data_IF_483891414212
#
_entry.id   IF_483891414212
#
_cell.length_a   1.000
_cell.length_b   1.000
_cell.length_c   1.000
_cell.angle_alpha   90.00
_cell.angle_beta   90.00
_cell.angle_gamma   90.00
#
_symmetry.space_group_name_H-M   'P 1'
#
loop_
_entity.id
_entity.type
_entity.pdbx_description
1 polymer ?
#
# COMPACT_ATOMS: atom_id res chain seq x y z
N UNK A 1 -15.60 -13.43 -12.08
CA UNK A 1 -15.34 -12.03 -13.82
C UNK A 1 -14.64 -13.10 -14.30
N UNK A 2 -15.63 -13.99 -15.12
CA UNK A 2 -14.37 -14.79 -16.08
C UNK A 2 -14.51 -14.30 -17.60
N UNK A 3 -14.69 -12.79 -18.24
CA UNK A 3 -13.78 -12.52 -19.37
C UNK A 3 -12.92 -12.93 -19.96
N UNK A 4 -11.95 -13.22 -19.54
CA UNK A 4 -10.58 -13.82 -19.77
C UNK A 4 -10.68 -15.18 -20.31
N UNK A 5 -11.03 -16.19 -19.86
CA UNK A 5 -11.81 -17.28 -19.97
C UNK A 5 -12.27 -16.91 -21.16
N UNK A 6 -13.42 -16.49 -21.16
CA UNK A 6 -14.09 -16.40 -22.60
C UNK A 6 -14.00 -16.06 -23.89
N UNK A 7 -12.32 -15.18 -23.42
CA UNK A 7 -11.98 -14.65 -24.62
C UNK A 7 -11.20 -15.81 -25.25
N UNK A 8 -10.87 -16.20 -24.23
CA UNK A 8 -9.02 -17.48 -25.15
C UNK A 8 -10.55 -18.34 -25.16
N UNK A 9 -11.70 -18.92 -24.53
CA UNK A 9 -12.23 -19.67 -24.89
C UNK A 9 -12.90 -19.38 -26.96
N UNK A 10 -13.08 -18.24 -27.18
CA UNK A 10 -13.43 -17.43 -28.15
C UNK A 10 -12.27 -17.82 -29.39
N UNK A 11 -11.37 -17.65 -28.89
CA UNK A 11 -10.25 -17.49 -30.14
C UNK A 11 -9.92 -18.57 -30.05
N UNK A 12 -9.98 -19.93 -29.04
CA UNK A 12 -9.49 -21.14 -29.23
C UNK A 12 -10.71 -21.83 -30.39
N UNK A 13 -11.94 -21.43 -30.53
CA UNK A 13 -13.27 -21.50 -30.97
C UNK A 13 -12.91 -21.07 -32.39
N UNK A 14 -12.76 -20.13 -32.64
CA UNK A 14 -12.56 -19.15 -33.66
C UNK A 14 -11.00 -20.00 -34.66
N UNK A 15 -9.93 -21.14 -33.71
CA UNK A 15 -8.64 -21.21 -34.47
C UNK A 15 -9.42 -23.01 -35.02
N UNK A 16 -10.15 -23.52 -34.17
CA UNK A 16 -10.47 -24.64 -34.54
C UNK A 16 -11.31 -24.15 -35.78
N UNK A 17 -12.52 -23.36 -35.92
CA UNK A 17 -13.10 -23.03 -37.09
C UNK A 17 -12.40 -22.84 -38.07
N UNK A 18 -11.10 -22.12 -38.36
CA UNK A 18 -10.52 -21.68 -39.16
C UNK A 18 -10.03 -23.17 -40.16
N UNK A 19 -8.92 -23.73 -38.68
CA UNK A 19 -8.53 -25.43 -39.48
C UNK A 19 -9.60 -26.04 -40.29
N UNK A 20 -10.69 -26.01 -39.86
CA UNK A 20 -12.41 -26.61 -40.58
C UNK A 20 -12.47 -26.07 -41.85
N UNK A 21 -11.96 -24.62 -41.96
CA UNK A 21 -12.05 -24.14 -43.76
C UNK A 21 -10.72 -24.36 -44.26
N UNK A 22 -9.58 -24.71 -43.32
CA UNK A 22 -8.65 -25.19 -44.24
C UNK A 22 -8.52 -26.62 -44.62
N UNK A 23 -9.08 -27.60 -44.10
CA UNK A 23 -9.37 -29.47 -44.73
C UNK A 23 -10.54 -28.90 -45.44
N UNK A 24 -11.27 -28.24 -45.86
CA UNK A 24 -12.38 -27.86 -46.60
C UNK A 24 -11.68 -27.34 -47.94
N UNK A 25 -10.61 -26.51 -47.86
CA UNK A 25 -10.26 -25.85 -48.94
C UNK A 25 -9.23 -26.80 -49.31
N UNK A 26 -8.61 -27.68 -48.73
CA UNK A 26 -7.95 -29.01 -49.42
C UNK A 26 -8.45 -29.93 -50.02
N UNK A 27 -10.05 -30.20 -49.93
CA UNK A 27 -10.50 -30.81 -50.41
C UNK A 27 -11.05 -30.17 -51.94
N UNK A 28 -11.09 -28.91 -51.91
CA UNK A 28 -11.63 -28.17 -52.87
C UNK A 28 -10.45 -28.20 -53.76
N UNK A 29 -9.38 -28.27 -53.34
CA UNK A 29 -7.98 -27.79 -54.44
C UNK A 29 -8.07 -29.49 -54.84
N UNK A 30 -8.28 -30.29 -54.15
CA UNK A 30 -8.11 -31.95 -54.99
C UNK A 30 -9.20 -32.24 -55.47
N UNK A 31 -10.70 -31.85 -55.49
CA UNK A 31 -12.09 -31.84 -56.40
C UNK A 31 -10.97 -30.51 -57.62
N UNK A 32 -10.29 -29.83 -57.63
CA UNK A 32 -10.21 -29.13 -58.76
C UNK A 32 -9.13 -29.39 -59.54
N UNK A 33 -8.36 -30.44 -59.01
CA UNK A 33 -7.08 -31.76 -59.68
C UNK A 33 -8.09 -32.26 -60.12
N UNK A 34 -9.20 -33.35 -59.54
CA UNK A 34 -9.37 -34.39 -60.26
C UNK A 34 -10.32 -33.92 -61.83
N UNK A 35 -10.96 -32.82 -61.55
CA UNK A 35 -12.03 -32.23 -62.15
C UNK A 35 -10.52 -31.75 -63.61
N UNK A 36 -9.43 -31.24 -63.61
CA UNK A 36 -8.23 -30.73 -64.55
C UNK A 36 -8.21 -32.24 -65.12
N UNK A 37 -8.18 -33.21 -64.30
CA UNK A 37 -7.83 -34.48 -65.60
C UNK A 37 -8.91 -34.94 -65.90
N UNK A 38 -10.16 -34.96 -65.34
CA UNK A 38 -11.05 -35.07 -66.33
C UNK A 38 -11.29 -34.48 -67.45
N UNK A 39 -11.10 -33.21 -67.67
CA UNK A 39 -10.84 -32.61 -68.71
C UNK A 39 -10.00 -32.48 -69.47
N UNK A 40 -8.97 -33.15 -69.27
CA UNK A 40 -7.87 -33.55 -69.97
C UNK A 40 -8.32 -34.84 -71.35
N UNK A 41 -9.02 -35.76 -70.17
CA UNK A 41 -8.85 -36.76 -70.66
C UNK A 41 -10.45 -36.48 -71.90
N UNK A 42 -11.24 -35.54 -71.27
CA UNK A 42 -11.95 -35.32 -72.63
C UNK A 42 -11.40 -34.61 -73.62
N UNK A 43 -10.36 -33.90 -74.00
CA UNK A 43 -10.25 -33.08 -74.87
C UNK A 43 -9.36 -34.75 -75.91
N UNK A 44 -8.16 -35.42 -74.79
CA UNK A 44 -8.22 -36.21 -75.59
C UNK A 44 -8.96 -37.27 -76.57
N UNK A 45 -9.84 -37.46 -75.96
CA UNK A 45 -11.16 -38.70 -76.44
C UNK A 45 -12.14 -37.67 -77.78
N UNK A 46 -12.01 -36.06 -77.62
CA UNK A 46 -12.49 -35.68 -78.12
C UNK A 46 -11.44 -35.14 -79.46
N UNK A 47 -10.39 -35.16 -79.38
CA UNK A 47 -9.37 -35.08 -80.60
C UNK A 47 -9.24 -36.51 -81.21
N UNK A 48 -9.54 -37.77 -80.53
CA UNK A 48 -9.78 -38.69 -81.07
C UNK A 48 -10.78 -38.49 -81.71
N UNK A 49 -12.18 -38.12 -81.58
CA UNK A 49 -13.33 -38.03 -82.91
C UNK A 49 -13.36 -37.07 -83.73
N UNK A 50 -12.04 -36.57 -84.06
CA UNK A 50 -12.00 -35.94 -84.87
C UNK A 50 -12.47 -34.59 -85.07
N UNK A 51 -13.45 -34.19 -86.19
CA UNK A 51 -14.09 -33.52 -86.86
C UNK A 51 -15.53 -33.17 -85.69
N UNK A 52 -15.90 -34.54 -85.44
CA UNK A 52 -17.31 -34.55 -84.55
C UNK A 52 -16.63 -34.27 -82.92
N UNK A 53 -15.57 -34.13 -82.62
CA UNK A 53 -14.98 -33.68 -81.30
C UNK A 53 -14.79 -32.43 -81.19
N UNK A 54 -15.14 -31.66 -82.10
CA UNK A 54 -14.36 -30.31 -82.44
C UNK A 54 -15.09 -29.65 -80.74
N UNK A 55 -16.29 -29.45 -80.88
CA UNK A 55 -17.44 -28.76 -80.10
C UNK A 55 -17.14 -29.64 -78.60
N UNK A 56 -16.78 -30.63 -78.18
CA UNK A 56 -16.44 -30.90 -76.83
C UNK A 56 -14.80 -30.75 -76.94
N UNK A 57 -14.17 -30.68 -77.43
CA UNK A 57 -13.00 -30.16 -77.52
C UNK A 57 -12.82 -28.33 -76.55
N UNK A 58 -13.41 -28.04 -77.07
CA UNK A 58 -13.48 -26.52 -76.31
C UNK A 58 -14.12 -26.21 -75.44
N UNK A 59 -15.31 -26.95 -74.75
CA UNK A 59 -15.69 -27.45 -73.79
C UNK A 59 -14.51 -27.85 -72.68
N UNK A 60 -14.05 -29.05 -73.43
CA UNK A 60 -13.14 -29.89 -71.92
C UNK A 60 -11.83 -28.44 -72.13
N UNK A 61 -11.70 -27.76 -73.05
CA UNK A 61 -10.67 -26.31 -72.59
C UNK A 61 -11.10 -25.84 -71.68
N UNK A 62 -12.45 -25.10 -71.76
CA UNK A 62 -12.89 -24.33 -70.68
C UNK A 62 -13.28 -24.69 -69.22
N UNK A 63 -13.45 -26.14 -68.94
CA UNK A 63 -13.62 -26.76 -67.98
C UNK A 63 -12.08 -26.74 -67.59
N UNK A 64 -11.06 -27.21 -68.23
CA UNK A 64 -9.91 -27.34 -67.60
C UNK A 64 -9.32 -26.06 -67.11
N UNK A 65 -9.70 -25.06 -67.70
CA UNK A 65 -9.35 -23.70 -67.66
C UNK A 65 -10.06 -23.08 -65.80
N UNK A 66 -11.40 -23.77 -65.85
CA UNK A 66 -12.29 -23.23 -64.86
C UNK A 66 -11.78 -23.85 -63.52
N UNK A 67 -11.11 -25.49 -64.03
CA UNK A 67 -10.61 -25.99 -63.02
C UNK A 67 -9.23 -25.69 -62.64
N UNK A 68 -8.09 -25.07 -63.04
CA UNK A 68 -6.58 -24.63 -62.85
C UNK A 68 -7.38 -22.97 -62.40
N UNK A 69 -8.88 -22.31 -61.91
CA UNK A 69 -8.56 -21.19 -61.71
C UNK A 69 -9.30 -21.19 -60.30
N UNK A 70 -9.99 -22.53 -60.32
CA UNK A 70 -10.65 -22.94 -58.64
C UNK A 70 -9.31 -23.82 -57.82
N UNK A 71 -8.15 -24.07 -58.41
CA UNK A 71 -7.08 -24.10 -57.68
C UNK A 71 -6.23 -23.21 -57.49
N UNK A 72 -6.09 -22.73 -58.02
CA UNK A 72 -5.36 -21.05 -57.93
C UNK A 72 -6.16 -20.37 -56.15
N UNK A 73 -7.30 -20.05 -56.76
CA UNK A 73 -8.16 -19.81 -55.30
C UNK A 73 -8.31 -20.28 -54.17
N UNK A 74 -8.62 -21.75 -54.17
CA UNK A 74 -8.39 -22.48 -52.97
C UNK A 74 -6.91 -22.55 -52.31
N UNK A 75 -5.50 -21.97 -52.92
CA UNK A 75 -4.12 -22.11 -52.22
C UNK A 75 -4.36 -20.42 -51.84
N UNK A 76 -5.03 -19.72 -53.02
CA UNK A 76 -4.88 -18.19 -51.79
C UNK A 76 -5.65 -18.10 -50.72
N UNK A 77 -6.51 -18.78 -50.55
CA UNK A 77 -7.80 -19.21 -49.67
C UNK A 77 -7.21 -20.07 -48.19
N UNK A 78 -6.11 -21.00 -48.76
CA UNK A 78 -5.33 -21.68 -47.81
C UNK A 78 -4.32 -20.68 -47.21
N UNK A 79 -3.58 -20.22 -47.33
CA UNK A 79 -2.61 -19.20 -47.06
C UNK A 79 -3.16 -17.68 -46.58
N UNK A 80 -4.60 -17.09 -46.49
CA UNK A 80 -5.18 -16.73 -45.84
C UNK A 80 -5.81 -17.45 -44.51
N UNK A 81 -6.44 -17.95 -44.65
CA UNK A 81 -6.41 -19.14 -43.27
C UNK A 81 -5.14 -19.26 -42.59
N UNK A 82 -4.30 -19.98 -43.30
CA UNK A 82 -3.09 -20.23 -42.11
C UNK A 82 -2.66 -18.92 -41.64
N UNK A 83 -2.37 -17.76 -42.44
CA UNK A 83 -2.14 -16.16 -41.55
C UNK A 83 -3.08 -16.28 -40.39
N UNK A 84 -4.42 -16.06 -40.57
CA UNK A 84 -5.51 -15.60 -39.68
C UNK A 84 -5.36 -16.98 -38.68
N UNK A 85 -5.45 -18.13 -38.57
CA UNK A 85 -4.37 -18.93 -37.35
C UNK A 85 -3.49 -18.63 -36.49
N UNK A 86 -2.22 -18.15 -37.39
CA UNK A 86 -1.35 -17.49 -37.30
C UNK A 86 -1.33 -15.85 -36.26
N UNK A 87 -2.30 -15.38 -36.24
CA UNK A 87 -2.62 -14.20 -36.08
C UNK A 87 -3.49 -14.48 -34.60
N UNK A 88 -4.56 -15.40 -34.54
CA UNK A 88 -5.50 -15.86 -33.25
C UNK A 88 -4.71 -16.55 -32.43
N UNK A 89 -3.81 -17.35 -32.92
CA UNK A 89 -2.90 -18.12 -31.57
C UNK A 89 -1.66 -16.71 -30.99
N UNK A 90 -1.40 -16.07 -31.49
CA UNK A 90 -0.63 -14.97 -31.19
C UNK A 90 -1.38 -14.03 -30.43
N UNK A 91 -2.29 -13.78 -30.54
CA UNK A 91 -3.76 -12.45 -30.10
C UNK A 91 -4.25 -13.21 -28.42
N UNK A 92 -4.45 -14.66 -28.55
CA UNK A 92 -4.84 -15.74 -27.56
C UNK A 92 -3.57 -15.44 -26.17
N UNK A 93 -2.62 -15.65 -27.19
CA UNK A 93 -1.30 -15.95 -25.97
C UNK A 93 -1.10 -14.19 -25.19
N UNK A 94 -1.29 -12.99 -26.27
CA UNK A 94 -1.35 -11.80 -25.37
C UNK A 94 -2.58 -11.49 -24.71
N UNK A 95 -3.63 -11.82 -24.91
CA UNK A 95 -4.31 -12.04 -23.83
C UNK A 95 -4.22 -12.65 -22.23
N UNK A 96 -3.26 -13.42 -22.78
CA UNK A 96 -2.90 -14.77 -21.64
C UNK A 96 -2.57 -13.97 -20.43
N UNK A 97 -1.32 -13.16 -20.89
CA UNK A 97 -0.57 -12.30 -20.24
C UNK A 97 -0.86 -10.51 -20.02
N UNK A 98 -1.85 -10.58 -20.62
CA UNK A 98 -2.91 -9.62 -20.01
C UNK A 98 -3.55 -10.19 -18.49
N UNK A 99 -4.00 -10.77 -18.66
CA UNK A 99 -5.45 -11.75 -17.98
C UNK A 99 -3.99 -11.69 -16.44
N UNK A 100 -2.79 -12.31 -16.63
CA UNK A 100 -1.74 -12.83 -15.81
C UNK A 100 -1.66 -11.40 -15.12
N UNK A 101 -1.18 -9.83 -15.68
CA UNK A 101 -1.14 -8.67 -15.23
C UNK A 101 -1.98 -8.35 -14.58
N UNK A 102 -3.35 -8.51 -14.75
CA UNK A 102 -4.68 -7.96 -14.40
C UNK A 102 -4.83 -8.27 -13.16
N UNK A 103 -4.09 -10.01 -12.87
CA UNK A 103 -4.02 -10.89 -11.59
C UNK A 103 -3.30 -10.05 -11.08
N UNK A 104 -1.99 -9.41 -11.33
CA UNK A 104 -1.21 -8.78 -10.29
C UNK A 104 -1.95 -7.23 -10.45
N UNK A 105 -2.51 -6.75 -10.50
CA UNK A 105 -3.31 -5.42 -10.38
C UNK A 105 -4.17 -5.69 -9.14
N UNK A 106 -5.53 -6.51 -9.50
CA UNK A 106 -6.07 -7.02 -8.19
C UNK A 106 -5.63 -7.58 -7.18
N UNK A 107 -4.38 -8.32 -6.99
CA UNK A 107 -3.14 -8.61 -5.61
C UNK A 107 -3.00 -7.04 -5.06
N UNK A 108 -2.54 -6.17 -5.55
CA UNK A 108 -2.11 -4.76 -5.31
C UNK A 108 -3.30 -3.76 -4.84
N UNK A 109 -4.65 -3.98 -5.91
CA UNK A 109 -5.63 -3.33 -4.74
C UNK A 109 -6.32 -3.74 -3.60
N UNK A 110 -5.90 -5.09 -3.66
CA UNK A 110 -6.19 -6.03 -1.77
C UNK A 110 -4.96 -5.56 -1.20
N UNK A 111 -4.11 -5.38 -1.57
CA UNK A 111 -2.73 -5.46 -0.65
C UNK A 111 -2.89 -3.57 -0.01
N UNK A 112 -3.41 -2.52 -1.16
CA UNK A 112 -3.45 -1.31 -0.89
C UNK A 112 -5.00 -1.45 0.50
N UNK A 113 -6.26 -1.83 -0.11
CA UNK A 113 -7.51 -2.14 0.63
C UNK A 113 -6.62 -2.40 2.06
N UNK A 114 -5.63 -3.55 2.64
CA UNK A 114 -5.53 -4.01 3.38
C UNK A 114 -4.65 -2.83 4.59
N UNK A 115 -4.06 -1.77 3.49
CA UNK A 115 -2.99 -1.09 3.90
C UNK A 115 -4.00 0.35 4.77
N UNK A 116 -5.12 0.54 3.76
CA UNK A 116 -5.96 1.63 4.85
C UNK A 116 -6.84 0.83 5.92
N UNK A 117 -6.65 -0.38 5.74
CA UNK A 117 -8.12 -1.09 7.07
C UNK A 117 -6.66 -0.77 8.49
N UNK A 118 -5.16 -0.82 7.90
CA UNK A 118 -4.33 -0.76 9.25
C UNK A 118 -4.19 0.53 9.59
N UNK A 119 -4.51 1.25 8.81
CA UNK A 119 -3.73 2.86 8.87
C UNK A 119 -5.39 3.48 9.76
N UNK A 120 -6.77 3.20 8.94
CA UNK A 120 -7.61 3.21 10.06
C UNK A 120 -7.40 3.26 11.35
N UNK A 121 -7.88 1.74 11.56
CA UNK A 121 -7.00 0.99 12.87
C UNK A 121 -5.77 2.13 13.86
N UNK A 122 -4.76 2.20 13.17
CA UNK A 122 -3.71 3.01 13.74
C UNK A 122 -4.38 4.38 13.93
N UNK A 123 -4.75 5.11 13.18
CA UNK A 123 -5.50 6.22 13.58
C UNK A 123 -6.52 6.70 14.37
N UNK A 124 -7.32 5.50 14.86
CA UNK A 124 -8.34 5.24 15.82
C UNK A 124 -7.23 5.49 16.95
N UNK A 125 -7.01 4.18 17.32
CA UNK A 125 -5.70 4.37 18.25
C UNK A 125 -5.38 5.37 18.76
N UNK A 126 -4.96 5.93 17.96
CA UNK A 126 -4.08 7.28 17.72
C UNK A 126 -5.12 8.58 18.36
N UNK A 127 -6.30 8.16 17.77
CA UNK A 127 -7.36 9.51 18.37
C UNK A 127 -7.65 9.18 19.88
N UNK A 128 -8.30 8.17 20.36
CA UNK A 128 -7.52 7.53 21.67
C UNK A 128 -6.62 7.91 22.64
N UNK A 129 -5.67 7.77 21.97
CA UNK A 129 -4.07 8.50 23.04
C UNK A 129 -4.29 9.74 22.99
N UNK A 130 -4.47 10.48 22.22
CA UNK A 130 -4.82 12.27 21.70
C UNK A 130 -5.62 12.76 23.01
N UNK A 131 -7.13 11.63 23.27
CA UNK A 131 -7.69 11.95 24.13
C UNK A 131 -7.28 11.96 25.44
N UNK A 132 -6.86 11.12 26.20
CA UNK A 132 -6.14 10.70 26.66
C UNK A 132 -4.87 11.83 27.55
N UNK A 133 -4.07 12.14 26.42
CA UNK A 133 -3.28 12.83 26.62
C UNK A 133 -4.20 14.70 27.26
N UNK A 134 -5.31 14.79 26.29
CA UNK A 134 -5.84 15.74 26.57
C UNK A 134 -6.06 16.00 27.73
N UNK A 135 -7.05 14.74 28.76
CA UNK A 135 -7.25 14.51 29.96
C UNK A 135 -6.22 14.92 30.87
N UNK A 136 -4.77 14.19 30.58
CA UNK A 136 -3.42 14.38 31.33
C UNK A 136 -3.67 16.00 31.69
N UNK A 137 -3.08 16.57 30.30
CA UNK A 137 -3.08 18.06 30.20
C UNK A 137 -4.07 18.79 30.90
N UNK A 138 -5.51 18.82 30.75
CA UNK A 138 -6.08 19.67 31.94
C UNK A 138 -6.54 18.97 33.48
N UNK A 139 -5.54 17.97 33.56
CA UNK A 139 -5.04 17.52 34.97
C UNK A 139 -3.77 18.21 35.51
N UNK A 140 -2.92 18.48 34.73
CA UNK A 140 -2.07 19.22 34.94
C UNK A 140 -1.64 20.55 35.04
N UNK A 141 -2.61 21.06 33.88
CA UNK A 141 -3.05 22.44 34.53
C UNK A 141 -4.16 22.79 35.71
N UNK A 142 -4.96 21.99 36.18
CA UNK A 142 -5.52 21.98 37.88
C UNK A 142 -4.68 21.96 38.54
N UNK A 143 -3.64 21.18 38.75
CA UNK A 143 -2.40 20.89 39.34
C UNK A 143 -1.35 22.38 39.71
N UNK A 144 -1.39 22.74 38.36
CA UNK A 144 -0.39 24.29 38.16
C UNK A 144 -1.02 25.82 38.80
N UNK A 145 -2.37 25.46 38.37
CA UNK A 145 -3.32 26.34 39.19
C UNK A 145 -3.10 26.25 40.63
N UNK A 146 -3.35 24.85 41.26
CA UNK A 146 -3.54 24.63 42.68
C UNK A 146 -2.58 25.24 43.82
N UNK A 147 -0.91 25.07 42.72
CA UNK A 147 -0.13 24.98 43.07
C UNK A 147 0.42 26.94 43.31
N UNK A 148 -0.37 27.25 42.01
CA UNK A 148 -0.05 29.01 42.23
C UNK A 148 -1.33 29.65 43.21
N UNK A 149 -2.46 29.30 43.95
CA UNK A 149 -2.95 29.57 45.04
C UNK A 149 -2.58 29.10 46.01
N UNK A 150 -1.61 27.87 46.49
CA UNK A 150 -0.67 27.57 47.40
C UNK A 150 0.14 28.53 47.52
N UNK A 151 1.17 29.11 46.57
CA UNK A 151 2.04 30.24 46.69
C UNK A 151 1.45 31.43 46.73
N UNK A 152 0.56 31.72 46.53
CA UNK A 152 -0.28 33.56 46.96
C UNK A 152 -0.51 33.08 48.53
N UNK A 153 -1.41 32.01 48.67
CA UNK A 153 -1.45 31.66 50.18
C UNK A 153 -0.27 31.56 51.52
N UNK A 154 0.60 30.87 50.48
CA UNK A 154 1.94 30.70 51.44
C UNK A 154 2.89 32.51 51.69
N UNK A 155 2.67 33.15 50.30
CA UNK A 155 2.80 34.30 50.62
C UNK A 155 2.00 35.42 51.36
N UNK A 156 0.99 35.55 51.58
CA UNK A 156 -0.23 35.85 52.61
C UNK A 156 0.36 35.70 54.21
N UNK A 157 0.37 34.43 54.27
CA UNK A 157 0.63 33.78 55.54
C UNK A 157 2.17 34.07 56.08
N UNK A 158 3.15 34.46 55.39
CA UNK A 158 4.95 34.88 55.57
C UNK A 158 4.72 36.02 55.64
N UNK A 159 4.15 37.28 54.93
CA UNK A 159 3.68 38.28 55.41
C UNK A 159 2.64 38.82 56.78
N UNK A 160 1.93 37.89 57.22
CA UNK A 160 0.97 37.63 58.09
C UNK A 160 1.90 37.42 59.79
N UNK A 161 2.83 36.10 59.45
CA UNK A 161 3.74 36.07 60.78
C UNK A 161 4.82 37.77 60.38
N UNK A 162 5.33 37.91 59.54
CA UNK A 162 6.05 39.09 59.72
C UNK A 162 5.30 40.19 60.37
N UNK A 163 4.17 40.55 59.99
CA UNK A 163 3.70 41.67 60.65
C UNK A 163 3.15 41.44 62.65
N UNK A 164 3.21 39.99 62.80
CA UNK A 164 2.91 39.61 63.83
C UNK A 164 4.20 39.74 64.65
N UNK A 165 5.60 39.51 63.87
CA UNK A 165 6.44 40.02 64.68
C UNK A 165 6.69 40.80 64.75
N UNK A 166 6.53 41.60 64.14
CA UNK A 166 6.99 42.95 64.63
C UNK A 166 5.95 43.28 65.56
N UNK A 167 4.73 43.22 65.99
CA UNK A 167 4.19 43.55 66.62
C UNK A 167 4.59 43.11 68.28
N UNK A 168 4.81 41.97 68.10
CA UNK A 168 5.92 41.23 69.10
C UNK A 168 6.94 42.38 69.69
N UNK A 169 7.85 42.18 68.87
CA UNK A 169 8.89 43.17 68.99
C UNK A 169 8.57 44.47 69.46
N UNK A 170 7.84 45.31 69.13
CA UNK A 170 7.23 46.56 69.42
C UNK A 170 6.41 46.20 71.10
N UNK A 171 5.84 45.18 71.23
CA UNK A 171 5.40 44.63 72.82
C UNK A 171 6.37 44.70 73.60
N UNK A 172 7.75 43.65 73.83
CA UNK A 172 8.51 43.61 74.54
C UNK A 172 9.60 44.80 74.85
N UNK A 173 9.46 45.64 73.30
CA UNK A 173 9.82 47.24 73.96
C UNK A 173 9.42 48.08 74.49
N UNK A 174 8.39 48.03 74.79
CA UNK A 174 7.65 48.76 75.60
C UNK A 174 8.15 48.26 77.10
N UNK A 175 8.63 46.92 77.34
CA UNK A 175 9.42 47.03 78.69
C UNK A 175 10.28 47.02 79.09
N UNK A 176 10.54 48.97 79.45
CA UNK A 176 11.35 49.28 80.13
C UNK A 176 11.96 48.38 81.16
N UNK A 177 13.20 47.92 81.10
CA UNK A 177 14.26 47.15 82.02
C UNK A 177 14.56 48.32 82.88
N UNK A 178 14.10 48.61 84.33
CA UNK A 178 14.85 49.51 85.04
C UNK A 178 16.55 49.18 85.09
N UNK A 179 17.27 50.09 84.62
CA UNK A 179 18.60 49.94 84.83
C UNK A 179 18.42 50.14 86.22
N UNK A 180 19.11 49.41 87.18
CA UNK A 180 19.02 49.21 88.48
C UNK A 180 18.84 48.16 89.03
N UNK A 181 20.69 47.77 88.96
CA UNK A 181 21.28 47.58 89.93
C UNK A 181 22.93 47.29 89.80
N UNK A 182 23.62 47.88 90.28
CA UNK A 182 25.28 47.36 89.96
C UNK A 182 25.70 46.02 90.03
N UNK A 183 25.63 44.87 89.74
CA UNK A 183 25.85 43.64 89.85
C UNK A 183 27.76 43.96 90.44
N UNK A 184 27.73 43.82 92.10
CA UNK A 184 29.02 43.79 92.66
C UNK A 184 29.67 42.81 92.02
N UNK A 185 31.10 43.53 91.66
CA UNK A 185 31.96 42.52 91.42
C UNK A 185 32.35 41.69 92.69
N UNK A 186 32.83 40.42 92.04
CA UNK A 186 33.07 39.20 92.71
C UNK A 186 34.28 38.80 92.13
N UNK A 187 35.49 39.54 93.13
CA UNK A 187 36.85 39.08 92.36
C UNK A 187 37.14 37.85 93.16
N UNK A 188 36.73 36.47 92.62
CA UNK A 188 37.94 35.39 93.07
C UNK A 188 38.01 35.00 91.14
N UNK A 189 39.82 34.90 92.05
CA UNK A 189 40.99 34.30 91.20
C UNK A 189 40.92 33.65 89.97
N UNK A 190 41.79 33.50 89.02
CA UNK A 190 42.29 32.87 88.28
C UNK A 190 43.10 31.61 88.96
N UNK A 191 42.99 30.57 87.40
CA UNK A 191 43.84 29.70 87.29
C UNK A 191 43.45 28.19 87.07
N UNK A 192 43.72 27.66 86.79
CA UNK A 192 43.80 27.50 84.94
C UNK A 192 43.69 25.60 84.56
N UNK A 193 43.21 26.13 83.00
CA UNK A 193 43.27 24.95 81.67
C UNK A 193 43.09 23.78 81.89
N UNK A 194 41.97 23.59 81.19
CA UNK A 194 42.22 22.17 80.19
C UNK A 194 41.48 22.15 79.09
N UNK A 195 42.33 21.90 78.29
CA UNK A 195 41.71 22.08 76.44
C UNK A 195 41.00 21.20 75.50
N UNK A 196 40.46 21.60 74.95
CA UNK A 196 40.01 21.73 73.63
C UNK A 196 39.90 19.89 73.11
N UNK A 197 39.22 19.59 72.43
CA UNK A 197 38.69 18.43 71.67
C UNK A 197 37.33 18.63 71.11
N UNK A 198 37.23 18.99 70.03
CA UNK A 198 37.23 18.55 68.49
C UNK A 198 35.87 18.08 68.33
N UNK A 199 35.46 18.43 67.12
CA UNK A 199 34.32 18.59 65.90
C UNK A 199 34.53 17.24 65.45
N UNK A 200 33.53 16.43 65.12
CA UNK A 200 33.26 15.67 64.56
C UNK A 200 32.06 16.04 63.62
N UNK A 201 32.38 15.75 62.15
CA UNK A 201 31.13 16.51 60.90
C UNK A 201 29.95 15.79 60.83
N UNK A 202 29.25 16.84 60.79
CA UNK A 202 27.90 16.90 59.96
C UNK A 202 28.26 15.82 58.72
N UNK A 203 26.99 15.01 58.54
CA UNK A 203 26.47 13.90 56.76
C UNK A 203 25.64 14.75 56.38
N UNK A 204 25.26 15.52 55.55
CA UNK A 204 24.56 16.10 54.46
C UNK A 204 24.58 14.65 53.30
N UNK A 205 23.73 14.33 53.87
CA UNK A 205 23.21 13.12 52.61
C UNK A 205 21.64 13.92 51.56
N UNK A 206 21.87 14.48 51.04
CA UNK A 206 20.12 15.16 49.76
C UNK A 206 20.39 14.10 49.42
N UNK A 207 19.04 13.44 49.90
CA UNK A 207 18.28 12.43 48.27
C UNK A 207 17.04 13.18 47.92
N UNK A 208 17.41 13.79 46.69
CA UNK A 208 16.27 14.82 45.91
C UNK A 208 16.66 14.61 45.05
N UNK A 209 16.39 13.29 43.88
CA UNK A 209 15.48 13.50 42.83
C UNK A 209 15.79 12.16 41.80
N UNK A 210 13.99 11.55 41.32
CA UNK A 210 14.06 11.32 40.65
C UNK A 210 12.39 11.34 41.06
N UNK A 211 11.47 11.87 40.38
CA UNK A 211 10.02 11.40 40.21
C UNK A 211 9.35 12.39 38.77
#
# INVERSE_FOLDING_TARGET
MNWFSDVVETMNGISASSQQIAEITTVINSIAFQTNILALNAAVEAARAGEQGRGFAVVAGEVRNLASRSAGAAKEIEALIGESVRRVAQGAQLVQETGATMDAILRGVTEVTTIMKQIASASEEQSKGISQVGVAITQMDSVTQQNAALVEQVSAAAAALERQTEDLQRSVQQFRLSASEPQQRVTAKAAPGVQRMASAPAQSTDEWVSF
#
